data_IF_393387372554
#
_entry.id   IF_393387372554
#
_cell.length_a   1.000
_cell.length_b   1.000
_cell.length_c   1.000
_cell.angle_alpha   90.00
_cell.angle_beta   90.00
_cell.angle_gamma   90.00
#
_symmetry.space_group_name_H-M   'P 1'
#
loop_
_entity.id
_entity.type
_entity.pdbx_description
1 polymer ?
#
# COMPACT_ATOMS: atom_id res chain seq x y z
N UNK A 1 4.29 -11.95 -6.73
CA UNK A 1 2.84 -12.16 -7.50
C UNK A 1 2.41 -11.28 -8.04
N UNK A 2 2.68 -10.26 -7.75
CA UNK A 2 2.15 -8.94 -9.17
C UNK A 2 2.66 -9.14 -10.37
N UNK A 3 4.08 -9.45 -10.41
CA UNK A 3 5.02 -9.45 -10.84
C UNK A 3 4.06 -10.67 -12.54
N UNK A 4 3.93 -11.57 -11.77
CA UNK A 4 3.68 -12.67 -12.10
C UNK A 4 1.99 -12.96 -12.68
N UNK A 5 1.22 -11.42 -12.28
CA UNK A 5 -0.04 -11.32 -13.22
C UNK A 5 0.34 -10.42 -14.47
N UNK A 6 1.22 -9.47 -14.30
CA UNK A 6 2.02 -8.82 -15.87
C UNK A 6 2.42 -9.54 -16.34
N UNK A 7 3.65 -10.97 -16.17
CA UNK A 7 3.85 -11.26 -17.40
C UNK A 7 2.37 -12.17 -18.20
N UNK A 8 1.85 -12.49 -17.23
CA UNK A 8 0.98 -13.30 -18.05
C UNK A 8 -0.33 -12.17 -18.98
N UNK A 9 -0.04 -11.04 -18.71
CA UNK A 9 -0.24 -9.83 -20.06
C UNK A 9 0.52 -9.56 -20.87
N UNK A 10 2.00 -9.58 -20.58
CA UNK A 10 3.32 -10.02 -21.71
C UNK A 10 2.81 -10.77 -22.59
N UNK A 11 2.49 -11.81 -22.08
CA UNK A 11 2.61 -13.43 -23.13
C UNK A 11 1.69 -12.76 -23.85
N UNK A 12 0.36 -12.75 -23.64
CA UNK A 12 -0.61 -12.10 -24.57
C UNK A 12 -0.06 -11.01 -25.70
N UNK A 13 0.38 -9.83 -25.06
CA UNK A 13 0.62 -8.77 -25.94
C UNK A 13 1.97 -8.79 -26.56
N UNK A 14 2.98 -10.27 -26.33
CA UNK A 14 4.19 -10.24 -27.26
C UNK A 14 3.27 -11.21 -28.59
N UNK A 15 2.14 -11.38 -28.57
CA UNK A 15 1.56 -11.98 -30.02
C UNK A 15 1.43 -11.27 -30.85
N UNK A 16 1.08 -10.15 -30.64
CA UNK A 16 0.58 -8.16 -31.51
C UNK A 16 2.07 -7.92 -31.63
N UNK A 17 3.04 -8.41 -30.70
CA UNK A 17 4.85 -8.30 -31.43
C UNK A 17 5.49 -8.77 -32.57
N UNK A 18 4.56 -9.73 -33.23
CA UNK A 18 5.29 -11.00 -33.71
C UNK A 18 5.31 -12.08 -32.85
N UNK A 19 5.55 -12.47 -31.65
CA UNK A 19 5.63 -13.44 -31.20
C UNK A 19 5.02 -14.63 -31.61
N UNK A 20 5.42 -15.88 -31.96
CA UNK A 20 4.41 -16.78 -31.82
C UNK A 20 4.89 -17.80 -30.35
N UNK A 21 3.66 -18.14 -30.19
CA UNK A 21 3.59 -18.61 -28.64
C UNK A 21 2.43 -19.78 -28.90
N UNK A 22 2.89 -20.86 -28.46
CA UNK A 22 1.43 -21.95 -28.45
C UNK A 22 0.44 -21.71 -27.43
N UNK A 23 -0.90 -21.86 -27.53
CA UNK A 23 -2.02 -22.08 -26.90
C UNK A 23 -2.71 -23.22 -26.35
N UNK A 24 -3.19 -23.64 -25.16
CA UNK A 24 -3.30 -22.57 -24.39
C UNK A 24 -1.70 -22.47 -23.02
N UNK A 25 -1.98 -21.09 -22.70
CA UNK A 25 -0.89 -21.27 -21.47
C UNK A 25 -1.56 -20.85 -20.93
N UNK A 26 -1.04 -21.67 -19.93
CA UNK A 26 -1.16 -21.82 -18.21
C UNK A 26 -0.38 -21.42 -17.31
N UNK A 27 -1.30 -20.61 -16.27
CA UNK A 27 0.11 -20.37 -14.49
C UNK A 27 -0.09 -21.43 -13.38
N UNK A 28 0.86 -21.72 -13.13
CA UNK A 28 1.48 -23.06 -12.00
C UNK A 28 1.57 -22.21 -10.63
N UNK A 29 0.42 -22.22 -9.86
CA UNK A 29 0.91 -21.77 -8.63
C UNK A 29 1.51 -22.36 -7.54
N UNK A 30 1.89 -23.12 -7.64
CA UNK A 30 2.73 -23.87 -7.06
C UNK A 30 4.76 -23.57 -6.98
N UNK A 31 4.61 -23.70 -8.83
CA UNK A 31 6.15 -22.80 -9.23
C UNK A 31 6.10 -21.09 -8.81
N UNK A 32 5.33 -21.09 -9.14
CA UNK A 32 5.14 -19.44 -8.65
C UNK A 32 5.50 -18.83 -7.31
N UNK A 33 4.30 -20.11 -6.19
CA UNK A 33 4.75 -19.56 -4.58
C UNK A 33 6.28 -20.17 -4.21
N UNK A 34 7.05 -21.65 -4.80
CA UNK A 34 7.72 -22.14 -4.33
C UNK A 34 9.05 -20.79 -4.80
N UNK A 35 9.16 -20.38 -6.19
CA UNK A 35 9.88 -19.32 -6.58
C UNK A 35 9.63 -17.51 -5.47
N UNK A 36 9.01 -17.54 -5.10
CA UNK A 36 8.53 -16.18 -4.37
C UNK A 36 9.26 -17.01 -2.77
N UNK A 37 9.25 -17.65 -2.44
CA UNK A 37 9.19 -18.15 -0.80
C UNK A 37 10.82 -18.45 -1.08
N UNK A 38 11.72 -18.84 -1.93
CA UNK A 38 12.77 -19.20 -2.09
C UNK A 38 13.43 -17.71 -1.61
N UNK A 39 13.05 -17.29 -2.57
CA UNK A 39 13.87 -15.33 -2.59
C UNK A 39 13.41 -14.95 -1.06
N UNK A 40 12.34 -14.91 -0.29
CA UNK A 40 11.91 -14.78 1.01
C UNK A 40 12.84 -15.47 1.87
N UNK A 41 13.60 -16.49 2.06
CA UNK A 41 14.18 -17.45 2.62
C UNK A 41 15.30 -17.00 2.49
N UNK A 42 15.82 -16.42 1.36
CA UNK A 42 17.20 -15.42 1.07
C UNK A 42 17.00 -14.65 1.56
N UNK A 43 16.18 -13.66 2.07
CA UNK A 43 16.07 -12.01 2.86
C UNK A 43 16.50 -12.61 4.58
N UNK A 44 15.84 -13.71 4.85
CA UNK A 44 15.82 -14.12 5.75
C UNK A 44 17.06 -14.83 6.33
N UNK A 45 17.87 -15.48 5.71
CA UNK A 45 19.08 -15.76 5.91
C UNK A 45 20.30 -14.16 5.93
N UNK A 46 19.94 -13.59 4.78
CA UNK A 46 20.73 -12.40 4.60
C UNK A 46 20.55 -11.15 5.99
N UNK A 47 19.32 -10.71 6.58
CA UNK A 47 19.29 -10.54 7.71
C UNK A 47 19.85 -11.08 8.77
N UNK A 48 20.15 -12.47 8.79
CA UNK A 48 21.04 -12.73 9.70
C UNK A 48 22.32 -12.61 10.00
N UNK A 49 22.82 -13.07 8.76
CA UNK A 49 23.90 -13.19 8.32
C UNK A 49 24.37 -11.30 8.72
N UNK A 50 23.83 -9.89 8.04
CA UNK A 50 24.03 -8.72 8.15
C UNK A 50 23.95 -8.45 9.87
N UNK A 51 23.04 -8.89 10.67
CA UNK A 51 23.10 -8.97 12.43
C UNK A 51 24.60 -9.47 12.84
N UNK A 52 25.17 -10.83 12.64
CA UNK A 52 25.89 -11.09 12.85
C UNK A 52 27.26 -10.34 12.42
N UNK A 53 27.18 -9.92 11.27
CA UNK A 53 28.58 -9.12 10.74
C UNK A 53 28.61 -8.00 11.82
N UNK A 54 27.60 -7.36 12.31
CA UNK A 54 27.37 -6.12 13.17
C UNK A 54 27.71 -6.90 14.41
N UNK A 55 27.78 -7.84 14.73
CA UNK A 55 27.63 -8.37 16.09
C UNK A 55 26.90 -7.88 16.95
N UNK A 56 25.87 -7.50 16.30
CA UNK A 56 24.24 -7.66 16.77
C UNK A 56 23.36 -8.83 17.43
N UNK A 57 22.97 -9.10 18.87
CA UNK A 57 22.87 -10.43 19.19
C UNK A 57 21.54 -10.32 18.26
N UNK A 58 21.14 -11.54 17.84
CA UNK A 58 19.67 -11.91 17.48
C UNK A 58 19.56 -12.53 18.31
N UNK A 59 17.97 -12.77 19.07
CA UNK A 59 17.53 -13.55 19.72
C UNK A 59 15.82 -13.93 19.31
N UNK A 60 15.40 -14.77 19.32
CA UNK A 60 14.38 -15.30 18.27
C UNK A 60 13.32 -15.91 19.69
N UNK A 61 12.76 -14.81 20.27
CA UNK A 61 11.89 -14.99 21.41
C UNK A 61 11.13 -13.72 20.93
N UNK A 62 9.80 -14.05 21.85
CA UNK A 62 8.65 -13.34 21.92
C UNK A 62 9.21 -12.77 23.29
N UNK A 63 9.12 -11.04 23.38
CA UNK A 63 9.13 -9.99 24.09
C UNK A 63 8.61 -9.35 24.76
N UNK A 64 8.52 -9.24 26.15
CA UNK A 64 7.52 -8.16 26.36
C UNK A 64 8.04 -7.64 27.74
N UNK A 65 8.09 -6.32 27.95
CA UNK A 65 8.31 -5.57 28.79
C UNK A 65 8.24 -6.03 30.38
N UNK A 66 8.75 -5.60 31.39
CA UNK A 66 8.68 -6.17 32.64
C UNK A 66 9.07 -4.94 33.64
N UNK A 67 9.59 -3.82 33.16
CA UNK A 67 10.17 -2.40 33.75
C UNK A 67 10.50 -1.53 31.85
N UNK A 68 10.57 0.17 32.66
CA UNK A 68 11.14 0.79 31.91
C UNK A 68 12.67 -0.23 30.84
N UNK A 69 13.43 -0.65 32.03
CA UNK A 69 14.83 -0.91 31.11
C UNK A 69 14.68 -2.62 30.84
N UNK A 70 13.63 -3.09 31.56
CA UNK A 70 13.82 -4.75 31.24
C UNK A 70 12.77 -5.15 30.82
N UNK A 71 13.50 -6.58 29.77
CA UNK A 71 12.80 -7.45 28.67
C UNK A 71 12.63 -8.89 29.46
N UNK A 72 11.43 -9.34 29.52
CA UNK A 72 11.34 -10.77 29.20
C UNK A 72 11.36 -10.80 27.99
N UNK A 73 11.94 -12.57 27.69
CA UNK A 73 11.94 -12.97 26.44
C UNK A 73 11.80 -14.46 26.48
N UNK A 74 10.39 -15.54 25.92
CA UNK A 74 10.43 -16.82 25.41
C UNK A 74 10.13 -16.97 24.41
N UNK A 75 11.54 -18.26 24.32
CA UNK A 75 11.59 -19.20 23.27
C UNK A 75 10.44 -19.79 22.78
N UNK A 76 10.03 -20.28 21.38
CA UNK A 76 9.21 -21.39 21.06
C UNK A 76 8.92 -22.69 21.76
N UNK A 77 10.01 -23.10 22.59
CA UNK A 77 9.95 -24.05 23.72
C UNK A 77 9.70 -23.53 25.52
N UNK A 78 9.41 -22.72 25.19
CA UNK A 78 9.33 -22.08 26.90
C UNK A 78 10.48 -21.71 27.55
N UNK A 79 11.46 -21.46 27.26
CA UNK A 79 12.34 -20.89 28.20
C UNK A 79 12.56 -19.76 28.06
N UNK A 80 12.72 -19.29 29.35
CA UNK A 80 12.63 -17.52 29.53
C UNK A 80 14.30 -16.83 29.46
N UNK A 81 14.22 -15.80 29.20
CA UNK A 81 15.32 -15.27 29.55
C UNK A 81 15.35 -13.61 29.84
N UNK A 82 15.61 -12.89 30.59
CA UNK A 82 15.95 -11.51 30.84
C UNK A 82 17.41 -11.00 30.47
N UNK A 83 16.97 -9.50 30.16
CA UNK A 83 17.53 -8.81 28.84
C UNK A 83 17.68 -7.31 29.48
N UNK A 84 18.30 -6.65 30.25
CA UNK A 84 18.04 -5.13 30.52
C UNK A 84 18.73 -4.41 29.01
N UNK A 85 18.18 -3.20 29.27
CA UNK A 85 19.13 -2.39 28.26
C UNK A 85 18.34 -0.75 28.16
N UNK A 86 19.98 0.15 28.20
CA UNK A 86 19.00 1.67 28.38
C UNK A 86 17.89 2.20 27.76
N UNK A 87 18.11 1.96 26.42
CA UNK A 87 17.36 2.46 25.65
C UNK A 87 16.37 1.39 25.30
N UNK A 88 14.89 1.45 24.77
CA UNK A 88 14.02 0.49 24.19
C UNK A 88 13.34 1.01 22.92
N UNK A 89 13.47 -0.23 21.68
CA UNK A 89 12.98 0.82 20.74
C UNK A 89 12.00 -0.46 20.29
N UNK A 90 10.52 -0.25 20.22
CA UNK A 90 9.78 -0.70 19.89
C UNK A 90 8.79 -0.63 18.32
N UNK A 91 9.08 -1.92 17.55
CA UNK A 91 8.85 -2.09 16.25
C UNK A 91 8.36 -3.01 16.20
N UNK A 92 7.30 -3.99 16.53
CA UNK A 92 6.56 -5.10 16.54
C UNK A 92 5.60 -4.64 15.56
N UNK A 93 5.79 -3.99 14.44
CA UNK A 93 4.47 -3.80 13.38
C UNK A 93 2.83 -4.25 13.99
N UNK A 94 2.06 -4.67 13.07
CA UNK A 94 0.79 -5.17 13.04
C UNK A 94 0.64 -6.57 12.66
N UNK A 95 -0.67 -6.90 12.62
CA UNK A 95 -1.31 -7.95 11.81
C UNK A 95 -2.69 -7.81 11.19
N UNK A 96 -3.00 -9.10 10.70
CA UNK A 96 -4.09 -9.28 9.53
C UNK A 96 -5.34 -8.85 10.36
N UNK A 97 -6.72 -8.35 10.76
CA UNK A 97 -7.58 -7.87 11.33
C UNK A 97 -8.61 -8.84 10.76
N UNK A 98 -8.82 -10.20 11.57
CA UNK A 98 -10.49 -11.03 11.13
C UNK A 98 -11.48 -10.09 11.63
N UNK A 99 -13.21 -10.38 11.27
CA UNK A 99 -13.97 -9.44 11.64
C UNK A 99 -14.92 -10.82 12.57
N UNK A 100 -14.52 -10.33 13.72
CA UNK A 100 -14.86 -10.79 14.88
C UNK A 100 -16.69 -10.85 15.06
N UNK A 101 -17.56 -10.38 14.19
CA UNK A 101 -18.87 -10.33 14.40
C UNK A 101 -19.45 -11.28 13.29
N UNK A 102 -18.49 -12.04 12.34
CA UNK A 102 -18.66 -12.82 11.39
C UNK A 102 -18.22 -14.38 11.09
N UNK A 103 -19.37 -15.39 11.88
CA UNK A 103 -19.14 -16.44 12.14
C UNK A 103 -18.46 -17.34 11.58
N UNK A 104 -17.48 -18.43 11.36
CA UNK A 104 -16.50 -19.19 10.37
C UNK A 104 -14.95 -18.12 9.89
N UNK A 105 -14.93 -16.61 10.54
CA UNK A 105 -13.96 -16.24 9.64
C UNK A 105 -13.01 -16.66 9.98
N UNK A 106 -12.54 -16.89 11.02
CA UNK A 106 -11.20 -17.11 11.83
C UNK A 106 -10.60 -18.24 11.21
N UNK A 107 -12.14 -19.16 11.14
CA UNK A 107 -11.75 -20.74 10.93
C UNK A 107 -11.23 -21.09 9.50
N UNK A 108 -12.54 -20.29 8.86
CA UNK A 108 -11.97 -21.06 7.16
C UNK A 108 -11.25 -19.59 6.28
N UNK A 109 -11.30 -18.58 6.28
CA UNK A 109 -10.41 -17.34 5.92
C UNK A 109 -8.83 -17.10 6.54
N UNK A 110 -8.48 -16.93 4.92
CA UNK A 110 -6.85 -16.06 4.94
C UNK A 110 -6.91 -14.58 5.28
N UNK A 111 -5.88 -14.01 5.56
CA UNK A 111 -5.75 -12.18 5.30
C UNK A 111 -4.63 -11.67 4.79
N UNK A 112 -4.98 -10.64 3.98
CA UNK A 112 -3.82 -10.04 3.44
C UNK A 112 -4.72 -8.93 2.94
N UNK A 113 -3.89 -7.83 2.30
CA UNK A 113 -4.24 -6.50 1.32
C UNK A 113 -5.34 -6.78 0.13
N UNK A 114 -5.92 -5.69 0.20
CA UNK A 114 -7.37 -6.35 -0.65
C UNK A 114 -6.79 -6.27 -1.98
N UNK A 115 -7.04 -5.26 -2.74
CA UNK A 115 -7.02 -5.12 -4.35
C UNK A 115 -5.54 -5.41 -5.07
N UNK A 116 -4.83 -5.18 -4.23
CA UNK A 116 -3.47 -5.72 -4.84
C UNK A 116 -3.46 -7.71 -5.00
N UNK A 117 -3.89 -7.96 -4.13
CA UNK A 117 -4.42 -9.41 -3.75
C UNK A 117 -5.64 -10.01 -4.66
N UNK A 118 -6.75 -9.21 -4.89
CA UNK A 118 -7.62 -9.31 -6.31
C UNK A 118 -6.93 -9.27 -7.77
N UNK A 119 -6.46 -8.18 -7.40
CA UNK A 119 -5.68 -7.84 -8.96
C UNK A 119 -4.63 -9.04 -9.62
N UNK A 120 -3.47 -9.68 -8.61
CA UNK A 120 -2.79 -10.23 -9.18
C UNK A 120 -3.21 -11.57 -9.06
N UNK A 121 -4.46 -12.35 -8.50
CA UNK A 121 -5.25 -13.37 -8.43
C UNK A 121 -6.01 -13.26 -9.78
N UNK A 122 -6.95 -12.28 -10.22
CA UNK A 122 -7.51 -12.23 -11.30
C UNK A 122 -6.65 -12.48 -12.55
N UNK A 123 -5.13 -11.67 -12.56
CA UNK A 123 -3.91 -11.34 -13.64
C UNK A 123 -3.36 -12.95 -14.00
N UNK A 124 -3.33 -13.73 -12.97
CA UNK A 124 -3.11 -14.94 -13.04
C UNK A 124 -3.94 -15.88 -13.30
N UNK A 125 -5.26 -15.64 -13.63
CA UNK A 125 -6.13 -16.68 -14.23
C UNK A 125 -7.55 -16.75 -13.23
N UNK A 126 -7.20 -16.66 -12.08
CA UNK A 126 -7.94 -17.22 -10.74
C UNK A 126 -9.61 -15.96 -11.26
N UNK A 127 -11.03 -16.99 -11.11
CA UNK A 127 -12.25 -16.41 -10.62
C UNK A 127 -12.06 -15.61 -9.01
N UNK A 128 -11.97 -14.24 -9.35
CA UNK A 128 -11.74 -13.29 -8.62
C UNK A 128 -12.67 -12.16 -7.93
N UNK A 129 -13.68 -12.79 -7.07
CA UNK A 129 -14.46 -11.14 -6.32
C UNK A 129 -14.01 -10.46 -5.24
N UNK A 130 -14.05 -9.32 -5.07
CA UNK A 130 -14.05 -8.13 -4.37
C UNK A 130 -15.43 -7.72 -3.39
N UNK A 131 -15.49 -8.24 -1.80
CA UNK A 131 -16.22 -7.63 -1.67
C UNK A 131 -16.27 -5.83 -0.93
N UNK A 132 -16.52 -4.73 -1.50
CA UNK A 132 -16.90 -3.86 -1.15
C UNK A 132 -17.43 -2.89 -0.43
N UNK A 133 -17.34 -2.55 1.42
CA UNK A 133 -18.52 -2.62 2.35
C UNK A 133 -19.07 -0.72 1.75
N UNK A 134 -18.21 0.39 1.17
CA UNK A 134 -18.41 1.12 1.03
C UNK A 134 -17.34 2.12 -0.10
N UNK A 135 -16.47 2.62 -0.16
CA UNK A 135 -15.45 3.12 -0.91
C UNK A 135 -13.82 2.39 -0.98
N UNK A 136 -13.45 2.32 -1.78
CA UNK A 136 -12.03 1.07 -2.33
C UNK A 136 -11.34 2.59 -2.03
N UNK A 137 -10.02 2.03 -1.45
CA UNK A 137 -9.05 2.63 -0.94
C UNK A 137 -9.33 3.99 0.25
N UNK A 138 -9.67 3.94 1.00
CA UNK A 138 -9.54 4.76 1.79
C UNK A 138 -9.00 5.96 2.50
N UNK A 139 -9.15 6.90 1.98
CA UNK A 139 -7.75 7.72 2.54
C UNK A 139 -6.70 7.94 1.79
N UNK A 140 -6.93 7.53 -0.13
CA UNK A 140 -6.52 7.81 -1.14
C UNK A 140 -7.78 8.70 -1.93
N UNK A 141 -6.85 9.51 -3.05
CA UNK A 141 -7.85 10.33 -3.75
C UNK A 141 -9.13 9.23 -4.29
N UNK A 142 -9.76 9.96 -4.47
CA UNK A 142 -11.20 8.58 -4.51
C UNK A 142 -11.29 8.61 -6.10
N UNK A 143 -11.16 9.62 -7.00
CA UNK A 143 -11.19 9.63 -8.49
C UNK A 143 -10.31 8.59 -9.13
N UNK A 144 -8.91 8.95 -8.38
CA UNK A 144 -8.17 7.56 -8.88
C UNK A 144 -8.35 6.50 -8.24
N UNK A 145 -9.20 5.80 -7.13
CA UNK A 145 -9.46 4.58 -6.61
C UNK A 145 -10.44 4.23 -7.47
N UNK A 146 -11.54 5.05 -8.45
CA UNK A 146 -12.43 4.88 -8.82
C UNK A 146 -11.57 4.07 -10.44
N UNK A 147 -10.58 4.83 -10.81
CA UNK A 147 -9.90 4.66 -12.41
C UNK A 147 -9.48 3.21 -12.33
N UNK A 148 -8.63 2.94 -10.69
CA UNK A 148 -8.62 1.40 -10.96
C UNK A 148 -8.93 0.38 -10.40
N UNK A 149 -10.24 0.85 -9.78
CA UNK A 149 -11.36 -0.55 -9.53
C UNK A 149 -12.05 -0.28 -11.09
N UNK A 150 -12.13 0.17 -11.75
CA UNK A 150 -12.98 0.45 -13.21
C UNK A 150 -12.03 -0.32 -14.43
N UNK A 151 -11.03 -0.51 -14.14
CA UNK A 151 -9.54 -1.34 -14.45
C UNK A 151 -9.90 -2.56 -14.31
N UNK A 152 -9.90 -2.86 -12.92
CA UNK A 152 -9.78 -4.26 -12.43
C UNK A 152 -11.31 -5.26 -12.85
N UNK A 153 -11.93 -4.56 -13.07
CA UNK A 153 -13.62 -4.87 -13.68
C UNK A 153 -13.57 -5.27 -14.81
N UNK A 154 -12.95 -4.17 -15.88
CA UNK A 154 -12.97 -3.85 -17.39
C UNK A 154 -11.86 -5.30 -17.43
N UNK A 155 -10.81 -5.77 -16.63
CA UNK A 155 -10.25 -7.11 -16.69
C UNK A 155 -10.54 -8.42 -15.99
N UNK A 156 -11.87 -8.19 -15.27
CA UNK A 156 -12.20 -9.69 -15.37
C UNK A 156 -12.05 -9.58 -13.77
N UNK A 157 -11.30 -8.91 -12.92
CA UNK A 157 -12.12 -8.97 -11.48
C UNK A 157 -13.70 -8.61 -11.04
N UNK A 158 -14.10 -9.21 -10.65
CA UNK A 158 -15.81 -9.28 -10.11
C UNK A 158 -16.06 -7.93 -8.74
N UNK A 159 -16.86 -7.58 -8.56
CA UNK A 159 -16.89 -6.60 -7.26
C UNK A 159 -18.39 -6.68 -6.98
N UNK A 160 -18.53 -6.54 -5.62
CA UNK A 160 -19.76 -6.82 -4.40
C UNK A 160 -19.30 -5.71 -4.09
N UNK A 161 -20.16 -4.43 -4.33
CA UNK A 161 -20.36 -3.13 -3.94
C UNK A 161 -21.50 -3.16 -2.91
N UNK A 162 -21.02 -2.19 -1.84
CA UNK A 162 -21.99 -1.88 -0.53
C UNK A 162 -22.90 -2.91 -0.05
N UNK A 163 -21.18 -4.24 -0.08
CA UNK A 163 -21.80 -5.60 1.09
C UNK A 163 -20.92 -5.85 2.04
N UNK A 164 -21.15 -6.69 2.82
CA UNK A 164 -20.99 -7.03 4.32
C UNK A 164 -21.23 -8.51 4.95
N UNK A 165 -20.07 -8.92 4.74
CA UNK A 165 -20.44 -10.52 4.89
C UNK A 165 -20.88 -10.46 6.73
N UNK A 166 -21.77 -11.92 6.08
CA UNK A 166 -22.67 -12.11 7.56
C UNK A 166 -21.59 -13.77 8.37
N UNK A 167 -22.03 -14.50 7.36
CA UNK A 167 -20.95 -15.58 7.78
C UNK A 167 -20.57 -16.06 6.77
N UNK A 168 -19.18 -17.24 7.21
CA UNK A 168 -18.67 -18.00 6.22
C UNK A 168 -18.67 -19.93 6.73
N UNK A 169 -19.69 -20.74 5.74
CA UNK A 169 -19.67 -21.76 6.49
C UNK A 169 -19.25 -23.27 5.46
N UNK A 170 -18.79 -24.04 5.60
CA UNK A 170 -17.46 -25.00 4.92
C UNK A 170 -18.69 -26.22 4.47
N UNK A 171 -18.85 -26.11 3.45
CA UNK A 171 -20.32 -26.95 2.58
C UNK A 171 -19.11 -28.73 2.45
N UNK A 172 -20.28 -29.67 2.28
CA UNK A 172 -19.77 -31.35 2.29
C UNK A 172 -19.08 -31.42 0.79
N UNK A 173 -19.30 -30.31 0.11
CA UNK A 173 -18.24 -30.26 -1.25
C UNK A 173 -16.58 -29.57 -1.01
N UNK A 174 -16.49 -29.01 0.44
CA UNK A 174 -15.40 -28.08 0.63
C UNK A 174 -15.35 -26.86 0.13
N UNK A 175 -16.38 -26.23 -0.77
CA UNK A 175 -16.34 -24.86 -1.33
C UNK A 175 -16.87 -24.31 0.50
N UNK A 176 -16.78 -23.19 0.74
CA UNK A 176 -16.54 -22.01 1.52
C UNK A 176 -17.73 -21.53 0.82
N UNK A 177 -18.84 -21.61 1.81
CA UNK A 177 -20.38 -20.62 1.42
C UNK A 177 -20.32 -19.51 1.91
N UNK A 178 -20.43 -18.31 1.32
CA UNK A 178 -19.89 -17.00 1.85
C UNK A 178 -21.39 -16.45 1.91
N UNK A 179 -22.23 -15.85 2.85
CA UNK A 179 -23.61 -15.72 2.93
C UNK A 179 -23.10 -13.46 3.46
N UNK A 180 -23.49 -12.97 2.41
CA UNK A 180 -23.31 -10.98 2.96
C UNK A 180 -24.84 -10.36 2.75
N UNK A 181 -24.82 -9.33 3.39
CA UNK A 181 -25.96 -7.91 3.02
C UNK A 181 -25.65 -6.90 2.24
N UNK A 182 -26.30 -6.92 1.20
CA UNK A 182 -26.16 -4.83 0.71
C UNK A 182 -26.54 -4.48 1.41
N UNK A 183 -26.20 -3.05 1.82
CA UNK A 183 -25.87 -2.47 2.54
C UNK A 183 -27.21 -1.27 2.42
N UNK A 184 -27.27 -1.26 1.19
CA UNK A 184 -28.62 -0.31 0.19
C UNK A 184 -29.68 -1.37 0.48
N UNK A 185 -29.56 -2.30 0.08
CA UNK A 185 -31.03 -3.05 -0.79
C UNK A 185 -31.27 -3.73 0.79
N UNK A 186 -30.40 -4.03 2.01
CA UNK A 186 -30.55 -4.62 3.12
C UNK A 186 -31.00 -6.38 2.60
N UNK A 187 -31.12 -6.87 1.12
CA UNK A 187 -30.70 -8.17 0.59
C UNK A 187 -29.44 -9.10 0.96
N UNK A 188 -30.23 -10.51 1.37
CA UNK A 188 -28.94 -11.22 1.50
C UNK A 188 -28.96 -12.06 0.43
N UNK A 189 -27.32 -12.23 0.18
CA UNK A 189 -26.83 -12.92 -0.96
C UNK A 189 -25.99 -14.21 -0.47
N UNK A 190 -25.39 -15.08 -1.33
CA UNK A 190 -24.98 -15.91 -1.04
C UNK A 190 -24.09 -16.69 -2.14
N UNK A 191 -22.93 -17.03 -2.58
CA UNK A 191 -22.33 -17.49 -3.19
C UNK A 191 -21.20 -18.09 -2.49
N UNK A 192 -20.46 -19.56 -3.33
CA UNK A 192 -19.59 -20.41 -2.74
C UNK A 192 -17.97 -20.37 -3.61
N UNK A 193 -17.34 -20.26 -2.62
CA UNK A 193 -15.91 -19.54 -3.15
C UNK A 193 -14.83 -20.89 -2.43
N UNK A 194 -13.59 -21.07 -3.33
CA UNK A 194 -12.47 -22.34 -3.02
C UNK A 194 -11.83 -21.69 -1.88
N UNK A 195 -11.83 -19.90 -1.39
CA UNK A 195 -10.69 -19.28 -0.49
C UNK A 195 -11.61 -18.20 -0.09
N UNK A 196 -10.98 -17.58 0.93
CA UNK A 196 -11.90 -16.52 1.50
C UNK A 196 -10.71 -15.63 1.95
N UNK A 197 -10.95 -14.13 1.37
CA UNK A 197 -9.57 -13.96 1.87
C UNK A 197 -10.18 -12.11 2.74
N UNK A 198 -9.20 -12.41 4.14
CA UNK A 198 -9.91 -10.95 4.95
C UNK A 198 -8.91 -9.90 4.59
N UNK A 199 -9.37 -8.89 3.65
CA UNK A 199 -8.19 -7.83 3.80
C UNK A 199 -9.38 -6.14 4.49
N UNK A 200 -9.52 -6.45 5.56
CA UNK A 200 -10.35 -6.14 6.66
C UNK A 200 -9.42 -4.35 7.44
N UNK A 201 -8.54 -4.32 7.38
CA UNK A 201 -6.97 -3.56 7.81
C UNK A 201 -6.58 -4.80 8.96
N UNK A 202 -5.44 -3.51 9.40
CA UNK A 202 -4.03 -4.27 10.21
C UNK A 202 -4.88 -3.85 11.97
N UNK A 203 -4.28 -4.54 12.87
CA UNK A 203 -4.13 -4.21 14.39
C UNK A 203 -2.83 -4.12 14.64
N UNK A 204 -2.31 -3.01 15.63
CA UNK A 204 -1.26 -2.83 15.69
C UNK A 204 -0.77 -4.12 17.08
N UNK A 205 0.44 -4.44 16.93
CA UNK A 205 0.89 -5.88 17.72
C UNK A 205 1.11 -5.47 19.47
N UNK A 206 0.70 -4.25 19.99
CA UNK A 206 0.68 -3.89 21.20
C UNK A 206 0.18 -5.14 22.38
N UNK A 207 -0.96 -6.04 22.61
CA UNK A 207 -1.45 -6.43 23.23
C UNK A 207 -0.80 -7.70 24.54
N UNK A 208 0.57 -8.20 23.39
CA UNK A 208 1.38 -8.77 24.86
C UNK A 208 3.05 -8.55 25.37
N UNK A 209 2.56 -6.89 24.75
CA UNK A 209 4.13 -6.40 25.27
C UNK A 209 4.50 -5.84 26.76
N UNK A 210 2.97 -5.39 27.49
CA UNK A 210 2.84 -5.25 28.76
C UNK A 210 3.05 -3.31 28.61
N UNK A 211 2.47 -2.98 27.71
CA UNK A 211 2.94 -1.51 27.82
C UNK A 211 2.54 -0.56 28.76
N UNK A 212 0.92 -0.84 28.73
CA UNK A 212 0.66 0.29 29.71
C UNK A 212 0.88 -0.32 31.07
N UNK A 213 1.28 -1.40 31.39
CA UNK A 213 1.93 -1.40 33.21
C UNK A 213 3.04 -0.84 33.13
N UNK A 214 4.19 -0.38 31.86
CA UNK A 214 5.13 0.51 32.37
C UNK A 214 5.42 1.51 31.93
N UNK A 215 3.94 1.99 31.36
CA UNK A 215 3.57 3.38 31.78
C UNK A 215 3.29 4.09 30.34
N UNK A 216 3.67 3.01 28.97
CA UNK A 216 3.38 3.19 27.68
C UNK A 216 2.16 4.07 27.33
N UNK A 217 1.76 4.86 26.92
CA UNK A 217 0.80 5.11 26.44
C UNK A 217 0.41 4.92 25.30
N UNK A 218 -0.69 4.64 24.91
CA UNK A 218 -1.62 4.02 23.99
C UNK A 218 -2.85 4.91 23.02
N UNK A 219 -2.87 4.72 22.33
CA UNK A 219 -4.39 5.72 21.44
C UNK A 219 -5.27 4.62 21.76
N UNK A 220 -6.68 5.18 22.44
CA UNK A 220 -7.43 3.91 23.27
C UNK A 220 -8.45 3.33 21.65
N UNK A 221 -8.98 4.04 20.74
CA UNK A 221 -9.27 3.75 19.27
C UNK A 221 -8.42 2.82 18.95
N UNK A 222 -7.58 2.91 18.63
CA UNK A 222 -6.32 2.44 17.57
C UNK A 222 -5.66 1.20 18.26
N UNK A 223 -5.11 1.67 19.62
CA UNK A 223 -4.36 0.70 20.38
C UNK A 223 -2.84 0.87 20.02
N UNK A 224 -2.70 1.90 19.28
CA UNK A 224 -0.75 2.02 18.54
C UNK A 224 -0.29 2.63 19.70
N UNK A 225 0.94 3.17 19.95
CA UNK A 225 1.44 3.69 20.83
C UNK A 225 1.98 5.16 20.28
N UNK A 226 1.22 5.83 21.24
CA UNK A 226 1.49 7.61 20.93
C UNK A 226 3.08 7.78 20.94
N UNK A 227 3.66 8.51 20.32
CA UNK A 227 4.49 8.88 20.70
C UNK A 227 4.92 10.37 19.89
N UNK A 228 6.22 11.45 19.76
CA UNK A 228 6.30 12.02 20.09
C UNK A 228 7.36 12.28 18.63
N UNK A 229 7.58 13.99 17.90
CA UNK A 229 8.30 14.11 16.42
C UNK A 229 9.74 13.29 16.44
N UNK A 230 10.53 13.08 17.95
CA UNK A 230 11.38 12.68 17.78
C UNK A 230 11.42 10.58 18.01
N UNK A 231 10.50 10.33 18.06
CA UNK A 231 9.76 8.70 18.06
C UNK A 231 9.91 8.34 19.69
N UNK A 232 10.19 9.14 20.42
CA UNK A 232 9.86 8.58 21.79
C UNK A 232 8.46 8.74 22.46
N UNK A 233 8.52 7.91 22.95
CA UNK A 233 6.95 7.29 24.09
C UNK A 233 6.55 8.27 25.17
N UNK A 234 5.71 7.78 26.04
CA UNK A 234 5.49 8.85 26.94
C UNK A 234 6.92 8.38 28.04
N UNK A 235 7.59 7.41 27.95
CA UNK A 235 8.74 6.48 28.65
C UNK A 235 9.64 7.44 28.01
N UNK A 236 11.04 7.81 29.03
CA UNK A 236 11.36 8.86 28.15
C UNK A 236 12.96 7.90 27.36
N UNK A 237 13.09 6.65 27.67
CA UNK A 237 13.58 5.57 27.37
C UNK A 237 13.55 5.01 26.11
N UNK A 238 12.04 4.96 26.23
CA UNK A 238 11.04 4.01 25.08
C UNK A 238 11.07 4.92 24.02
N UNK A 239 11.48 3.78 22.37
CA UNK A 239 10.32 4.53 21.53
C UNK A 239 10.10 3.31 20.92
N UNK A 240 8.86 3.74 19.94
CA UNK A 240 8.10 3.24 18.61
C UNK A 240 8.35 3.96 17.40
N UNK A 241 8.43 2.87 16.76
CA UNK A 241 8.70 2.82 15.20
C UNK A 241 7.87 2.22 13.93
N UNK A 242 7.43 2.42 13.01
CA UNK A 242 6.74 2.06 11.87
C UNK A 242 5.25 1.64 12.87
N UNK A 243 4.89 0.68 11.55
CA UNK A 243 3.35 0.59 11.75
C UNK A 243 2.40 0.58 13.13
N UNK A 244 3.39 0.40 14.48
CA UNK A 244 2.74 0.52 15.77
C UNK A 244 2.63 1.69 16.19
N UNK A 245 3.30 3.20 15.35
CA UNK A 245 3.29 4.40 15.88
C UNK A 245 2.20 4.98 15.67
N UNK A 246 1.58 5.89 16.46
CA UNK A 246 0.32 6.64 16.17
C UNK A 246 0.75 7.73 14.76
N UNK A 247 -0.27 7.87 13.91
CA UNK A 247 -0.33 9.18 12.95
C UNK A 247 0.97 8.52 12.18
N UNK A 248 1.62 7.73 11.89
CA UNK A 248 2.37 7.14 11.12
C UNK A 248 2.09 6.56 10.00
N UNK A 249 2.95 7.03 8.47
CA UNK A 249 2.76 6.40 7.43
C UNK A 249 3.34 4.41 7.74
N UNK A 250 2.50 3.53 7.33
CA UNK A 250 2.40 1.76 7.36
C UNK A 250 3.38 1.77 6.36
N UNK A 251 4.66 2.20 5.95
CA UNK A 251 5.50 2.14 5.03
C UNK A 251 6.72 1.27 5.44
N UNK A 252 7.24 0.23 4.47
CA UNK A 252 8.69 -0.37 5.13
C UNK A 252 10.08 1.06 5.16
N UNK A 253 9.48 1.48 3.80
CA UNK A 253 10.78 3.09 3.68
C UNK A 253 10.68 3.79 4.90
N UNK A 254 9.49 4.30 5.63
CA UNK A 254 9.21 5.47 6.54
C UNK A 254 10.06 4.90 7.73
N UNK A 255 9.32 3.01 8.16
CA UNK A 255 9.95 2.51 9.29
C UNK A 255 11.61 2.53 8.89
N UNK A 256 12.35 2.18 8.17
CA UNK A 256 13.28 2.01 8.04
C UNK A 256 13.96 3.44 8.19
N UNK A 257 13.79 4.27 7.38
CA UNK A 257 14.35 6.21 7.66
C UNK A 257 14.59 6.41 8.82
N UNK A 258 13.18 6.22 9.90
CA UNK A 258 12.69 6.55 10.92
C UNK A 258 13.52 5.80 12.34
N UNK A 259 13.87 4.28 12.08
CA UNK A 259 14.68 3.44 13.08
C UNK A 259 16.54 4.38 12.42
N UNK A 260 17.10 4.17 11.37
CA UNK A 260 17.99 4.56 10.65
C UNK A 260 18.62 6.15 11.48
N UNK A 261 17.32 7.31 11.58
CA UNK A 261 17.50 8.62 11.83
C UNK A 261 17.69 8.29 13.68
N UNK A 262 16.77 7.67 14.14
CA UNK A 262 16.51 7.49 15.42
C UNK A 262 17.83 6.60 15.88
N UNK A 263 18.63 6.05 15.18
CA UNK A 263 19.74 4.87 15.74
C UNK A 263 20.87 6.61 15.75
N UNK A 264 21.02 6.63 15.12
CA UNK A 264 21.75 8.60 15.03
C UNK A 264 21.79 9.38 16.27
N UNK A 265 20.43 9.55 16.07
CA UNK A 265 20.30 10.53 17.32
C UNK A 265 20.44 10.18 18.69
N UNK A 266 20.37 8.79 18.58
CA UNK A 266 20.90 7.96 19.96
C UNK A 266 22.35 7.83 20.41
N UNK A 267 22.74 7.86 19.47
CA UNK A 267 24.22 7.31 19.27
C UNK A 267 25.12 8.90 19.30
N UNK A 268 24.17 9.85 19.36
CA UNK A 268 24.44 11.26 19.51
C UNK A 268 25.47 12.08 18.29
N UNK A 269 25.04 11.72 17.01
CA UNK A 269 25.67 11.72 16.16
C UNK A 269 24.56 12.72 15.10
N UNK A 270 23.47 12.78 15.71
CA UNK A 270 22.87 13.68 14.61
C UNK A 270 21.48 14.20 15.65
N UNK A 271 20.90 15.24 15.29
CA UNK A 271 19.46 15.83 15.83
C UNK A 271 18.56 15.47 14.52
N UNK A 272 18.76 15.27 13.47
CA UNK A 272 17.46 15.10 12.16
C UNK A 272 16.40 13.99 12.64
N UNK A 273 15.30 14.98 12.70
CA UNK A 273 13.92 14.14 13.21
C UNK A 273 13.96 13.37 11.54
N UNK A 274 12.50 13.00 11.39
CA UNK A 274 12.28 12.08 10.66
C UNK A 274 11.02 13.14 9.94
N UNK A 275 11.60 13.02 8.08
CA UNK A 275 10.10 14.18 7.91
C UNK A 275 8.89 13.01 7.32
N UNK A 276 8.00 12.99 7.45
CA UNK A 276 6.56 12.06 7.39
C UNK A 276 5.81 12.94 6.08
N UNK A 277 6.00 13.95 5.53
CA UNK A 277 5.37 14.65 4.87
C UNK A 277 5.56 14.28 3.33
N UNK A 278 5.43 14.32 2.65
CA UNK A 278 5.06 14.10 0.98
C UNK A 278 5.88 13.21 0.81
N UNK A 279 5.40 11.40 1.78
CA UNK A 279 5.93 10.61 1.32
C UNK A 279 5.35 9.96 0.34
N UNK A 280 6.11 9.61 -0.88
CA UNK A 280 5.04 8.79 -2.08
C UNK A 280 4.69 7.71 -1.67
N UNK A 281 3.70 6.89 -2.39
CA UNK A 281 3.14 5.58 -2.16
C UNK A 281 2.94 5.08 -3.43
N UNK A 282 2.98 3.77 -3.96
CA UNK A 282 1.95 3.19 -4.98
C UNK A 282 1.28 1.52 -4.34
N UNK A 283 0.39 1.59 -4.68
CA UNK A 283 -0.77 0.32 -4.98
C UNK A 283 -0.76 -0.43 -6.27
N UNK A 284 -0.08 -1.84 -6.00
CA UNK A 284 0.41 -2.55 -6.89
C UNK A 284 -1.16 -3.08 -7.69
N UNK A 285 -2.15 -2.48 -8.29
CA UNK A 285 -3.19 -3.12 -8.72
C UNK A 285 -2.34 -3.21 -10.56
N UNK A 286 -3.23 -4.37 -10.93
CA UNK A 286 -3.02 -4.64 -12.28
C UNK A 286 -2.42 -3.27 -13.48
N UNK A 287 -3.26 -2.65 -13.00
CA UNK A 287 -3.03 -1.13 -13.21
C UNK A 287 -2.81 -0.13 -12.25
N UNK A 288 -1.12 0.01 -12.10
CA UNK A 288 -0.65 0.73 -10.41
C UNK A 288 -1.25 2.00 -10.66
N UNK A 289 -1.21 2.16 -9.46
CA UNK A 289 -1.33 3.57 -9.09
C UNK A 289 -0.16 4.22 -7.83
N UNK A 290 0.54 5.83 -8.58
CA UNK A 290 1.35 5.77 -8.01
C UNK A 290 1.20 7.62 -7.50
N UNK A 291 1.35 7.55 -6.16
CA UNK A 291 1.03 9.09 -5.78
C UNK A 291 1.75 9.84 -4.42
N UNK A 292 1.97 11.06 -4.36
CA UNK A 292 2.81 11.80 -3.90
C UNK A 292 1.92 12.97 -3.05
N UNK A 293 2.29 13.70 -1.72
CA UNK A 293 1.47 14.82 -1.66
C UNK A 293 -0.13 14.65 -1.26
N UNK A 294 -1.00 16.04 -1.37
CA UNK A 294 -2.26 15.55 -1.03
C UNK A 294 -3.51 14.87 -2.42
N UNK A 295 -3.79 14.70 -1.32
CA UNK A 295 -5.15 14.24 -2.65
C UNK A 295 -5.90 15.74 -3.10
N UNK A 296 -6.72 15.28 -3.94
CA UNK A 296 -7.67 16.65 -4.58
C UNK A 296 -8.58 17.12 -3.44
N UNK A 297 -9.62 16.15 -2.86
CA UNK A 297 -10.44 16.27 -2.07
C UNK A 297 -9.82 17.09 -0.80
N UNK A 298 -8.37 16.79 -0.08
CA UNK A 298 -7.52 17.01 0.66
C UNK A 298 -7.10 18.45 0.67
N UNK A 299 -6.91 18.43 -0.50
CA UNK A 299 -5.99 20.05 -0.94
C UNK A 299 -7.42 20.84 -1.31
N UNK A 300 -8.43 20.50 -1.69
CA UNK A 300 -9.67 21.63 -1.41
C UNK A 300 -10.06 21.59 0.13
N UNK A 301 -10.03 20.84 1.36
CA UNK A 301 -10.65 21.05 2.64
C UNK A 301 -9.41 21.77 3.28
N UNK A 302 -8.56 21.75 3.20
CA UNK A 302 -7.57 22.98 3.37
C UNK A 302 -7.20 23.93 2.96
N UNK A 303 -7.23 24.18 1.69
CA UNK A 303 -6.70 25.64 1.04
C UNK A 303 -8.19 26.11 0.27
N UNK A 304 -9.31 25.17 0.39
CA UNK A 304 -10.57 25.71 -0.14
C UNK A 304 -10.54 25.54 -1.73
N UNK A 305 -11.58 25.16 -1.83
CA UNK A 305 -11.62 24.77 -3.81
C UNK A 305 -11.64 25.80 -4.70
N UNK A 306 -11.81 26.73 -3.81
CA UNK A 306 -11.67 28.12 -4.87
C UNK A 306 -9.74 28.52 -5.20
N UNK A 307 -9.19 27.88 -4.41
CA UNK A 307 -7.81 28.57 -4.24
C UNK A 307 -6.94 27.25 -4.41
N UNK A 308 -8.09 25.87 -5.40
CA UNK A 308 -6.92 24.94 -5.97
C UNK A 308 -7.45 24.50 -7.26
N UNK A 309 -6.27 24.65 -7.81
CA UNK A 309 -6.04 24.07 -9.96
C UNK A 309 -5.65 22.78 -9.88
N UNK A 310 -6.37 21.92 -10.68
CA UNK A 310 -5.80 20.69 -11.14
C UNK A 310 -5.88 20.76 -12.29
N UNK A 311 -4.75 20.33 -12.77
CA UNK A 311 -4.36 20.18 -13.80
C UNK A 311 -4.45 18.30 -14.32
N UNK A 312 -4.85 17.86 -15.38
CA UNK A 312 -5.13 16.81 -15.52
C UNK A 312 -5.09 16.15 -16.80
N UNK A 313 -4.75 14.83 -17.44
CA UNK A 313 -4.94 14.24 -19.11
C UNK A 313 -4.93 12.61 -18.43
N UNK A 314 -5.70 11.65 -19.44
CA UNK A 314 -5.32 10.94 -20.16
C UNK A 314 -4.24 10.72 -21.25
N UNK A 315 -3.61 9.28 -20.81
CA UNK A 315 -2.63 8.76 -22.09
C UNK A 315 -2.82 7.79 -22.26
N UNK A 316 -1.94 7.74 -23.48
CA UNK A 316 -1.96 5.86 -24.01
C UNK A 316 -0.51 5.27 -24.32
N UNK A 317 0.30 4.67 -23.18
CA UNK A 317 1.48 3.85 -23.03
C UNK A 317 1.71 3.37 -24.70
N UNK A 318 3.15 3.91 -25.37
CA UNK A 318 3.31 3.74 -26.84
C UNK A 318 3.15 1.63 -26.69
N UNK A 319 3.66 1.44 -25.32
CA UNK A 319 3.60 -0.05 -25.72
C UNK A 319 2.31 -1.11 -25.94
N UNK A 320 1.07 0.00 -25.28
CA UNK A 320 0.11 -0.26 -25.21
C UNK A 320 -0.54 0.10 -26.52
N UNK A 321 -0.02 0.48 -27.82
CA UNK A 321 -0.85 0.77 -28.96
C UNK A 321 -0.53 -0.29 -30.03
N UNK A 322 0.35 -0.78 -30.01
CA UNK A 322 0.72 -2.28 -31.06
C UNK A 322 0.06 -3.38 -30.33
N UNK A 323 -0.03 -3.53 -29.03
CA UNK A 323 -0.81 -4.69 -28.17
C UNK A 323 -2.28 -4.06 -28.35
N UNK A 324 -2.54 -3.36 -28.75
CA UNK A 324 -4.30 -2.91 -28.88
C UNK A 324 -4.79 -2.77 -27.62
N UNK A 325 -3.95 -2.95 -26.05
CA UNK A 325 -4.34 -2.57 -24.86
C UNK A 325 -5.76 -1.25 -24.74
N UNK A 326 -6.71 -1.19 -24.12
CA UNK A 326 -7.79 -0.30 -23.65
C UNK A 326 -6.43 0.88 -22.86
N UNK A 327 -6.63 1.70 -22.90
CA UNK A 327 -6.09 3.22 -22.04
C UNK A 327 -6.85 3.99 -21.25
N UNK A 328 -7.73 3.63 -21.29
CA UNK A 328 -8.88 5.18 -20.85
C UNK A 328 -9.11 4.75 -18.93
N UNK A 329 -8.22 4.18 -18.52
CA UNK A 329 -7.74 4.10 -16.99
C UNK A 329 -6.05 4.82 -16.89
N UNK A 330 -5.68 4.84 -17.93
CA UNK A 330 -4.05 5.28 -17.74
C UNK A 330 -4.50 6.97 -17.39
N UNK A 331 -4.02 7.34 -16.49
CA UNK A 331 -4.70 9.00 -16.15
C UNK A 331 -3.52 9.41 -15.11
N UNK A 332 -3.12 10.95 -15.53
CA UNK A 332 -2.18 11.81 -14.43
C UNK A 332 -3.08 12.71 -13.81
N UNK A 333 -2.97 13.44 -12.81
CA UNK A 333 -3.69 14.56 -12.18
C UNK A 333 -2.07 15.50 -11.42
N UNK A 334 -2.06 16.79 -11.54
CA UNK A 334 -1.35 17.85 -10.62
C UNK A 334 -2.11 18.20 -10.29
N UNK A 335 -2.05 18.08 -8.72
CA UNK A 335 -2.83 19.22 -7.66
C UNK A 335 -2.10 20.14 -7.23
N UNK A 336 -2.52 21.84 -7.70
CA UNK A 336 -1.88 22.76 -7.21
C UNK A 336 -2.11 23.69 -6.36
N UNK A 337 -1.51 24.57 -5.74
CA UNK A 337 -2.05 26.04 -5.68
C UNK A 337 -2.63 27.18 -6.48
N UNK A 338 -4.19 27.53 -6.61
CA UNK A 338 -4.86 28.17 -7.38
C UNK A 338 -4.29 29.75 -7.98
N UNK A 339 -3.58 30.07 -6.86
CA UNK A 339 -2.72 31.35 -7.34
C UNK A 339 -1.24 31.49 -6.71
N UNK A 340 -0.90 32.65 -6.57
CA UNK A 340 0.54 32.88 -6.83
C UNK A 340 1.33 31.74 -7.81
N UNK A 341 2.53 30.98 -6.96
CA UNK A 341 3.34 30.50 -7.95
C UNK A 341 2.85 29.42 -8.38
N UNK A 342 1.85 28.73 -8.03
CA UNK A 342 0.88 27.64 -7.97
C UNK A 342 2.16 26.14 -7.83
N UNK A 343 2.43 26.19 -6.66
CA UNK A 343 2.85 25.35 -6.04
C UNK A 343 2.26 23.93 -6.31
N UNK A 344 3.11 22.60 -6.52
CA UNK A 344 2.76 21.27 -6.67
C UNK A 344 2.41 20.75 -4.60
N UNK A 345 0.81 20.80 -4.88
CA UNK A 345 0.47 19.89 -3.56
C UNK A 345 0.56 18.97 -3.49
N UNK A 346 0.38 18.13 -4.88
CA UNK A 346 0.03 16.35 -4.81
C UNK A 346 -0.04 15.98 -6.54
N UNK A 347 0.51 15.08 -6.30
CA UNK A 347 0.49 14.36 -7.64
C UNK A 347 0.04 13.23 -8.04
N UNK A 348 -0.35 12.55 -8.84
CA UNK A 348 -1.44 11.02 -9.08
C UNK A 348 -0.82 10.63 -10.25
N UNK A 349 -0.78 9.23 -10.50
CA UNK A 349 -0.61 8.51 -11.43
C UNK A 349 -0.71 7.41 -11.47
N UNK A 350 -2.35 7.37 -13.03
CA UNK A 350 -2.20 5.53 -12.98
C UNK A 350 -1.87 5.23 -14.36
N UNK A 351 -0.96 3.81 -14.38
CA UNK A 351 -0.67 3.80 -15.41
C UNK A 351 0.87 2.26 -15.30
N UNK A 352 1.37 1.71 -16.04
CA UNK A 352 2.52 0.80 -15.91
C UNK A 352 3.36 1.60 -15.34
N UNK A 353 4.35 1.00 -14.21
CA UNK A 353 5.61 1.93 -13.56
C UNK A 353 5.72 2.58 -12.48
N UNK A 354 4.19 2.83 -12.33
CA UNK A 354 3.66 4.33 -11.20
C UNK A 354 4.36 4.19 -10.46
N UNK A 355 5.56 3.47 -9.61
CA UNK A 355 6.05 3.41 -8.24
C UNK A 355 7.75 4.33 -9.22
N UNK A 356 8.18 3.70 -10.39
CA UNK A 356 9.06 4.42 -10.60
C UNK A 356 8.65 5.96 -11.18
N UNK A 357 7.92 5.93 -11.70
CA UNK A 357 7.48 7.58 -12.31
C UNK A 357 7.38 8.52 -11.30
N UNK A 358 6.58 8.03 -10.27
CA UNK A 358 6.35 9.00 -8.99
C UNK A 358 7.68 9.37 -8.33
N UNK A 359 8.46 8.30 -7.91
CA UNK A 359 9.63 8.58 -6.88
C UNK A 359 10.49 9.89 -7.16
N UNK A 360 10.52 9.97 -8.72
CA UNK A 360 11.58 11.61 -8.98
C UNK A 360 10.79 12.46 -8.95
N UNK A 361 9.36 12.34 -9.10
CA UNK A 361 8.17 13.75 -8.71
C UNK A 361 8.19 13.76 -7.06
N UNK A 362 8.12 12.80 -6.48
CA UNK A 362 8.65 13.03 -4.80
C UNK A 362 9.95 13.97 -4.14
N UNK A 363 10.94 13.50 -5.02
CA UNK A 363 11.72 15.00 -4.84
C UNK A 363 11.44 16.28 -5.30
N UNK A 364 10.46 16.36 -6.60
CA UNK A 364 10.28 17.46 -6.71
C UNK A 364 9.43 17.99 -5.43
N UNK A 365 8.37 17.57 -4.94
CA UNK A 365 7.64 18.03 -3.74
C UNK A 365 8.44 18.40 -2.79
N UNK A 366 9.30 17.51 -2.65
CA UNK A 366 10.42 17.97 -1.55
C UNK A 366 11.00 19.19 -1.93
N UNK A 367 11.26 19.65 -2.55
CA UNK A 367 11.77 20.62 -3.24
C UNK A 367 11.18 22.54 -3.15
N UNK A 368 9.53 22.14 -2.94
CA UNK A 368 8.74 22.61 -3.24
C UNK A 368 8.57 23.51 -4.79
N UNK A 369 8.52 22.64 -6.19
CA UNK A 369 8.68 23.08 -6.91
C UNK A 369 7.12 22.99 -7.71
N UNK A 370 7.35 23.96 -8.61
CA UNK A 370 6.12 24.48 -9.22
C UNK A 370 5.45 24.16 -10.64
N UNK A 371 4.37 24.41 -10.55
CA UNK A 371 3.51 23.96 -11.95
C UNK A 371 4.11 24.39 -13.20
N UNK A 372 4.51 25.78 -13.29
CA UNK A 372 5.71 26.32 -14.06
C UNK A 372 7.18 25.75 -14.22
N UNK A 373 7.53 25.14 -13.61
CA UNK A 373 8.61 24.55 -13.54
C UNK A 373 8.59 23.13 -13.98
N UNK A 374 7.87 22.35 -13.63
CA UNK A 374 7.16 21.13 -14.14
C UNK A 374 7.20 20.89 -15.50
N UNK A 375 6.12 22.53 -16.45
CA UNK A 375 5.85 22.41 -17.72
C UNK A 375 7.22 22.86 -18.51
N UNK A 376 7.83 23.64 -17.72
CA UNK A 376 9.24 23.99 -18.68
C UNK A 376 10.01 22.95 -18.19
N UNK A 377 10.29 21.84 -17.64
CA UNK A 377 10.57 20.35 -17.80
C UNK A 377 10.81 19.53 -19.36
N UNK A 378 11.55 19.48 -20.17
CA UNK A 378 11.23 19.03 -21.22
C UNK A 378 11.30 17.14 -20.83
N UNK A 379 10.13 16.70 -21.17
CA UNK A 379 10.35 15.11 -21.42
C UNK A 379 11.17 14.77 -22.23
N UNK A 380 11.21 12.86 -21.97
CA UNK A 380 11.96 11.99 -22.29
C UNK A 380 10.77 11.26 -23.35
N UNK A 381 11.54 11.04 -24.32
CA UNK A 381 9.88 10.93 -25.65
C UNK A 381 10.56 9.07 -26.24
N UNK A 382 10.14 7.90 -26.40
CA UNK A 382 8.38 8.10 -25.78
C UNK A 382 8.68 7.52 -24.17
N UNK A 383 8.28 8.12 -23.38
CA UNK A 383 8.03 7.64 -21.92
C UNK A 383 6.20 7.98 -21.35
N UNK A 384 6.09 7.28 -20.79
CA UNK A 384 4.68 7.36 -19.83
C UNK A 384 4.81 8.38 -18.55
N UNK A 385 5.99 9.05 -18.39
CA UNK A 385 6.07 9.97 -16.86
C UNK A 385 6.16 11.61 -18.49
N UNK A 386 6.77 10.98 -19.33
CA UNK A 386 6.67 12.91 -20.02
C UNK A 386 5.37 13.39 -20.06
N UNK A 387 4.31 12.66 -20.18
CA UNK A 387 2.82 13.05 -19.97
C UNK A 387 2.46 14.15 -18.77
N UNK A 388 3.52 13.93 -17.68
CA UNK A 388 3.67 15.17 -16.79
C UNK A 388 3.92 16.22 -16.81
N UNK A 389 4.71 16.06 -18.11
CA UNK A 389 5.52 17.68 -18.03
C UNK A 389 4.68 18.13 -19.38
N UNK A 390 3.51 17.62 -20.17
CA UNK A 390 2.94 18.35 -21.47
C UNK A 390 1.93 18.53 -20.68
N UNK A 391 1.44 18.11 -19.53
CA UNK A 391 -0.17 18.13 -18.44
C UNK A 391 -0.53 19.97 -18.91
N UNK A 392 -1.84 20.27 -19.31
CA UNK A 392 -2.07 21.66 -19.44
C UNK A 392 -3.70 21.82 -19.16
N UNK A 393 -4.64 20.95 -19.44
CA UNK A 393 -5.80 20.99 -19.39
C UNK A 393 -6.02 20.97 -17.99
N UNK A 394 -7.29 21.65 -17.30
CA UNK A 394 -7.33 22.02 -15.38
C UNK A 394 -9.23 22.21 -15.68
N UNK A 395 -9.34 20.92 -14.74
CA UNK A 395 -10.41 20.70 -14.42
C UNK A 395 -11.54 21.39 -14.45
N UNK A 396 -11.31 22.86 -13.55
CA UNK A 396 -12.37 23.95 -14.09
C UNK A 396 -12.15 24.62 -15.50
N UNK A 397 -11.88 24.74 -16.39
CA UNK A 397 -11.65 25.08 -18.15
C UNK A 397 -12.87 24.20 -18.18
N UNK A 398 -13.27 23.39 -17.92
CA UNK A 398 -14.01 21.96 -18.55
C UNK A 398 -13.90 21.62 -19.95
N UNK A 399 -12.78 21.72 -20.46
CA UNK A 399 -12.23 20.77 -21.21
C UNK A 399 -11.60 19.19 -21.06
N UNK A 400 -12.13 18.83 -22.56
CA UNK A 400 -11.58 17.11 -22.43
C UNK A 400 -10.34 16.85 -21.98
N UNK A 401 -10.18 16.23 -21.27
CA UNK A 401 -8.62 15.68 -20.52
C UNK A 401 -8.17 14.59 -21.46
N UNK A 402 -9.05 14.26 -22.47
CA UNK A 402 -8.35 13.24 -23.85
C UNK A 402 -7.28 13.28 -24.27
N UNK A 403 -6.11 13.18 -24.09
CA UNK A 403 -5.05 13.77 -25.08
C UNK A 403 -5.63 12.99 -26.93
N UNK A 404 -6.20 13.83 -27.50
CA UNK A 404 -5.87 13.29 -29.05
C UNK A 404 -4.29 13.38 -29.56
N UNK A 405 -3.53 12.36 -29.75
CA UNK A 405 -2.06 12.45 -30.46
C UNK A 405 -2.14 13.75 -30.91
N UNK A 406 -0.53 13.81 -31.49
CA UNK A 406 -0.01 13.87 -32.56
C UNK A 406 -0.14 13.64 -33.74
#
# INVERSE_FOLDING_TARGET
>A
MHQAALLGTAVKDAKKYGWKIPEPVSHDWATMSQAVQNHVKSLNWGHRVQLQDRKVKYLNMKGSLVDEHTIRGMNAKGKEMTVTARNVVIATGGRPKYPTHVPGALEFGISNVGLECAGFLTGIGLDTTVMVRSIALRGFDQQMSRLVTDYMEAYGTRFSWDAVPKKVEKLPSGLLQVTWTDTQSKQEHQDAFNTVLWAVGRAPETKTLNLKQVGVELNEDTGKVIVAADERTSMSNIFAIGDIAQGRPELTPTAIKAGKLLARRLAGHSSQLMNYDNVPTTVFTPLEYGCVGLSEEEAERRCGKENVEVYHAFYKPLEFTVAERDAGQCYIKVVCEGHGDQRVLGLHFTGPNAGEVTQGFALGLQCGFTYAQLRDTVGIHPTCAEELTKINITKRSGLDATVTGC
#
